data_IF_255773448469
#
_entry.id   IF_255773448469
#
_cell.length_a   1.000
_cell.length_b   1.000
_cell.length_c   1.000
_cell.angle_alpha   90.00
_cell.angle_beta   90.00
_cell.angle_gamma   90.00
#
_symmetry.space_group_name_H-M   'P 1'
#
loop_
_entity.id
_entity.type
_entity.pdbx_description
1 polymer ?
#
# COMPACT_ATOMS: atom_id res chain seq x y z
N UNK A 1 -4.14 -17.55 18.38
CA UNK A 1 -3.37 -16.39 19.36
C UNK A 1 -1.75 -16.63 19.06
N UNK A 2 -1.40 -18.03 19.07
CA UNK A 2 -0.15 -18.01 18.07
C UNK A 2 0.07 -17.34 16.73
N UNK A 3 -0.65 -17.99 15.63
CA UNK A 3 -0.92 -17.99 14.53
C UNK A 3 -1.28 -16.13 14.23
N UNK A 4 -1.84 -15.62 14.86
CA UNK A 4 -2.54 -14.19 14.34
C UNK A 4 -0.88 -13.05 14.93
N UNK A 5 -0.01 -13.66 16.25
CA UNK A 5 1.07 -13.07 16.25
C UNK A 5 2.36 -13.00 15.62
N UNK A 6 1.86 -14.29 14.67
CA UNK A 6 2.99 -14.45 13.62
C UNK A 6 2.38 -13.70 12.46
N UNK A 7 1.49 -13.71 12.12
CA UNK A 7 0.81 -13.12 11.00
C UNK A 7 0.95 -11.47 11.43
N UNK A 8 0.84 -11.16 12.26
CA UNK A 8 1.10 -9.38 13.03
C UNK A 8 2.71 -9.12 12.23
N UNK A 9 3.11 -9.75 12.71
CA UNK A 9 4.92 -9.89 12.98
C UNK A 9 5.44 -10.07 11.12
N UNK A 10 4.67 -11.00 10.54
CA UNK A 10 5.11 -10.91 9.50
C UNK A 10 4.26 -9.67 8.16
N UNK A 11 3.65 -9.02 8.54
CA UNK A 11 2.82 -7.98 8.08
C UNK A 11 3.74 -6.81 8.62
N UNK A 12 4.57 -6.52 9.24
CA UNK A 12 5.26 -5.68 10.50
C UNK A 12 6.58 -5.32 9.34
N UNK A 13 7.05 -6.73 9.32
CA UNK A 13 8.21 -6.81 8.47
C UNK A 13 8.05 -6.60 6.80
N UNK A 14 6.77 -6.95 6.03
CA UNK A 14 6.19 -6.63 4.93
C UNK A 14 6.26 -4.91 4.90
N UNK A 15 5.32 -4.55 6.19
CA UNK A 15 5.27 -2.92 5.86
C UNK A 15 6.78 -2.08 5.88
N UNK A 16 7.34 -2.61 6.70
CA UNK A 16 9.32 -2.11 6.80
C UNK A 16 9.70 -2.18 4.97
N UNK A 17 9.41 -3.26 4.61
CA UNK A 17 10.01 -3.13 3.18
C UNK A 17 9.34 -2.83 2.13
N UNK A 18 8.04 -2.35 2.15
CA UNK A 18 7.53 -1.35 1.47
C UNK A 18 8.20 -0.17 1.53
N UNK A 19 7.83 0.68 2.57
CA UNK A 19 8.62 1.60 3.09
C UNK A 19 9.90 1.65 2.26
N UNK A 20 10.72 0.93 2.66
CA UNK A 20 12.40 1.32 2.13
C UNK A 20 12.08 0.88 0.78
N UNK A 21 11.72 0.12 0.13
CA UNK A 21 11.42 0.29 -1.46
C UNK A 21 10.70 1.39 -1.61
N UNK A 22 9.79 2.34 -1.57
CA UNK A 22 9.20 3.21 -1.41
C UNK A 22 10.15 4.67 -1.49
N UNK A 23 11.03 4.92 -0.55
CA UNK A 23 11.96 5.72 -0.07
C UNK A 23 12.97 5.58 -1.37
N UNK A 24 13.05 4.66 -1.75
CA UNK A 24 14.20 4.44 -3.00
C UNK A 24 13.57 4.82 -3.91
N UNK A 25 12.50 4.51 -4.35
CA UNK A 25 11.49 4.75 -5.82
C UNK A 25 11.53 6.64 -5.84
N UNK A 26 11.36 7.07 -4.56
CA UNK A 26 11.46 8.11 -3.71
C UNK A 26 12.59 9.47 -4.84
N UNK A 27 13.85 8.49 -4.49
CA UNK A 27 14.94 8.91 -4.52
C UNK A 27 15.19 8.90 -6.14
N UNK A 28 14.91 7.56 -6.31
CA UNK A 28 15.33 7.31 -8.12
C UNK A 28 14.24 8.08 -9.03
N UNK A 29 12.77 8.41 -8.36
CA UNK A 29 11.83 9.47 -8.72
C UNK A 29 11.11 8.55 -10.32
N UNK A 30 11.44 6.82 -9.75
CA UNK A 30 10.81 5.49 -10.54
C UNK A 30 9.11 5.95 -10.28
N UNK A 31 8.13 6.63 -10.97
CA UNK A 31 6.53 6.69 -10.73
C UNK A 31 6.00 5.59 -10.69
N UNK A 32 6.20 4.50 -11.37
CA UNK A 32 6.01 3.34 -11.61
C UNK A 32 6.13 2.15 -10.00
N UNK A 33 7.42 2.22 -9.50
CA UNK A 33 7.68 1.76 -8.26
C UNK A 33 6.61 2.46 -7.31
N UNK A 34 7.11 4.09 -7.20
CA UNK A 34 6.46 4.71 -6.43
C UNK A 34 4.68 4.44 -6.23
N UNK A 35 4.06 4.37 -7.28
CA UNK A 35 2.62 3.50 -7.57
C UNK A 35 2.05 2.27 -6.71
N UNK A 36 3.15 1.17 -7.06
CA UNK A 36 3.00 0.19 -6.81
C UNK A 36 3.44 -0.18 -5.14
N UNK A 37 4.57 0.60 -4.69
CA UNK A 37 4.75 0.01 -3.36
C UNK A 37 4.07 1.20 -2.01
N UNK A 38 3.20 1.82 -2.33
CA UNK A 38 2.01 2.78 -1.80
C UNK A 38 0.95 2.02 -2.01
N UNK A 39 0.62 1.14 -2.85
CA UNK A 39 -0.38 0.13 -2.94
C UNK A 39 0.16 -1.11 -1.85
N UNK A 40 0.82 -1.74 -2.30
CA UNK A 40 1.42 -2.63 -1.26
C UNK A 40 1.37 -2.81 0.24
N UNK A 41 1.90 -0.98 0.46
CA UNK A 41 1.93 -0.57 1.85
C UNK A 41 0.07 -0.89 2.12
N UNK A 42 -0.59 -0.48 1.35
CA UNK A 42 -1.98 0.17 1.71
C UNK A 42 -2.59 -1.41 2.00
N UNK A 43 -2.08 -2.16 1.31
CA UNK A 43 -2.87 -3.59 1.69
C UNK A 43 -2.22 -4.31 2.51
N UNK A 44 -1.03 -4.20 3.13
CA UNK A 44 -0.66 -4.48 4.13
C UNK A 44 -1.49 -3.96 5.78
N UNK A 45 -1.64 -2.71 5.30
CA UNK A 45 -1.86 -2.15 6.55
C UNK A 45 -3.31 -2.14 6.26
N UNK A 46 -4.18 -3.06 5.38
CA UNK A 46 -5.66 -3.30 5.36
C UNK A 46 -5.99 -4.45 6.18
N UNK A 47 -4.63 -5.29 6.04
CA UNK A 47 -4.66 -6.40 6.64
C UNK A 47 -4.36 -6.49 8.32
N UNK A 48 -3.44 -5.53 7.99
CA UNK A 48 -3.22 -5.31 9.71
C UNK A 48 -4.65 -4.73 10.50
N UNK A 49 -5.53 -4.11 9.84
CA UNK A 49 -6.82 -3.54 10.31
C UNK A 49 -6.35 -1.98 10.43
N UNK A 50 -5.60 -1.87 10.12
CA UNK A 50 -5.02 -0.06 10.35
C UNK A 50 -5.69 0.51 8.86
N UNK A 51 -6.79 0.95 8.91
CA UNK A 51 -7.87 1.26 7.43
C UNK A 51 -7.58 3.05 7.38
N UNK A 52 -7.33 4.07 8.52
CA UNK A 52 -6.96 5.18 7.93
C UNK A 52 -5.84 5.15 7.18
N UNK A 53 -4.52 4.29 7.94
CA UNK A 53 -3.26 4.72 6.92
C UNK A 53 -3.24 3.92 6.02
N UNK A 54 -4.16 3.03 5.64
CA UNK A 54 -4.28 2.27 4.72
C UNK A 54 -4.73 3.37 3.35
N UNK A 55 -6.15 3.79 3.72
CA UNK A 55 -6.09 4.94 3.11
C UNK A 55 -5.47 5.76 2.48
N UNK A 56 -5.26 6.42 3.37
CA UNK A 56 -3.80 7.75 3.24
C UNK A 56 -2.61 7.14 2.19
N UNK A 57 -1.97 6.02 2.22
CA UNK A 57 -0.98 5.10 1.47
C UNK A 57 -2.18 5.01 0.03
N UNK A 58 -2.90 4.48 -0.12
CA UNK A 58 -3.98 4.16 -1.42
C UNK A 58 -4.20 5.53 -1.66
N UNK A 59 -4.39 6.81 -1.44
CA UNK A 59 -4.70 8.18 -2.01
C UNK A 59 -3.64 8.67 -2.60
N UNK A 60 -2.67 8.00 -2.30
CA UNK A 60 -1.43 8.88 -2.45
C UNK A 60 -0.82 8.20 -3.82
N UNK A 61 -1.19 6.72 -3.87
CA UNK A 61 -0.73 5.90 -5.27
C UNK A 61 -1.93 6.83 -6.45
N UNK A 62 -3.05 7.47 -6.35
CA UNK A 62 -3.93 7.67 -7.09
C UNK A 62 -3.23 9.22 -7.41
N UNK A 63 -2.74 10.03 -6.66
CA UNK A 63 -1.78 10.89 -7.20
C UNK A 63 -0.94 11.09 -8.24
N UNK A 64 -0.43 10.19 -8.69
CA UNK A 64 0.15 9.63 -9.22
C UNK A 64 0.00 9.97 -10.91
N UNK A 65 0.59 10.54 -11.81
CA UNK A 65 0.78 10.52 -12.89
C UNK A 65 0.11 9.10 -13.52
N UNK A 66 -0.50 9.45 -14.79
CA UNK A 66 -1.26 8.49 -15.74
C UNK A 66 -0.33 7.59 -16.16
N UNK A 67 -0.45 6.50 -16.30
CA UNK A 67 0.82 5.55 -16.89
C UNK A 67 2.06 5.41 -16.10
N UNK A 68 2.01 5.15 -14.83
CA UNK A 68 3.04 5.32 -13.64
C UNK A 68 2.59 3.88 -13.02
N UNK A 69 1.36 3.10 -14.04
CA UNK A 69 0.96 1.94 -12.45
C UNK A 69 -0.36 2.26 -11.80
N UNK A 70 -0.87 3.87 -11.94
CA UNK A 70 -1.96 4.15 -11.28
C UNK A 70 -3.02 3.44 -11.80
N UNK A 71 -3.02 2.81 -12.75
CA UNK A 71 -4.35 2.10 -13.37
C UNK A 71 -4.45 0.43 -12.35
N UNK A 72 -3.36 0.30 -12.07
CA UNK A 72 -3.03 -0.64 -11.14
C UNK A 72 -3.53 -1.01 -10.10
N UNK A 73 -2.97 0.66 -9.34
CA UNK A 73 -3.22 1.65 -8.04
C UNK A 73 -5.16 1.64 -7.86
N UNK A 74 -5.70 2.09 -8.98
CA UNK A 74 -7.08 2.63 -8.66
C UNK A 74 -7.61 0.78 -8.67
N UNK A 75 -7.54 -0.05 -9.27
CA UNK A 75 -8.33 -1.39 -9.21
C UNK A 75 -8.06 -1.91 -7.82
N UNK A 76 -6.58 -1.85 -7.28
CA UNK A 76 -6.57 -1.96 -5.99
C UNK A 76 -7.44 -0.85 -4.77
N UNK A 77 -7.19 0.39 -4.87
CA UNK A 77 -8.07 1.25 -4.54
C UNK A 77 -9.53 1.18 -3.95
N UNK A 78 -10.30 0.53 -5.33
CA UNK A 78 -11.55 0.36 -5.48
C UNK A 78 -11.95 -0.29 -5.05
N UNK A 79 -11.07 -1.95 -5.26
CA UNK A 79 -11.19 -3.09 -4.33
C UNK A 79 -11.68 -2.77 -2.79
N UNK A 80 -10.24 -2.08 -2.38
CA UNK A 80 -10.47 -2.06 -0.56
C UNK A 80 -10.83 -1.22 0.18
N UNK A 81 -11.42 0.16 -0.69
CA UNK A 81 -12.19 1.13 -0.35
C UNK A 81 -13.36 1.44 -0.61
N UNK A 82 -13.76 0.72 -1.64
CA UNK A 82 -15.33 -0.22 -2.10
C UNK A 82 -15.51 -1.01 -1.40
N UNK A 83 -15.25 -2.20 -0.15
CA UNK A 83 -15.04 -2.06 0.86
C UNK A 83 -15.14 -1.46 2.09
N UNK A 84 -14.74 -0.37 2.34
CA UNK A 84 -14.35 0.13 3.80
C UNK A 84 -15.43 1.49 3.70
N UNK A 85 -16.77 1.63 2.41
CA UNK A 85 -17.80 2.30 2.89
C UNK A 85 -19.05 1.87 2.30
N UNK A 86 -18.75 0.18 2.84
CA UNK A 86 -20.10 0.01 3.25
C UNK A 86 -20.61 -0.56 4.56
#
# INVERSE_FOLDING_TARGET
>A
LADTLTQLGEYEAELALWRQELAAAEVNADPRHLSLSSCNLGETLYHMGRLEESRGALLRALEEPPGSGRDYSIAIVINNLGMTEL
#
